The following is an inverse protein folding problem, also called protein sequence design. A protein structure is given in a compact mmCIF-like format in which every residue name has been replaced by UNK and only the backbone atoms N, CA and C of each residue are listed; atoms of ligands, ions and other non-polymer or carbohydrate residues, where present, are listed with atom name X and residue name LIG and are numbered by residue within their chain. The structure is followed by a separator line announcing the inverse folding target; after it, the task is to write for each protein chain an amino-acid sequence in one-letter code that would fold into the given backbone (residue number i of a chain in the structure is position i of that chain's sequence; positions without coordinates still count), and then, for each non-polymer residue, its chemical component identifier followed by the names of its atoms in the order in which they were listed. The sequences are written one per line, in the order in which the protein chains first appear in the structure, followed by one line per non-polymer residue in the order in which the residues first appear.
data_IF_464283360377
#
_entry.id   IF_464283360377
#
_cell.length_a   1.000
_cell.length_b   1.000
_cell.length_c   1.000
_cell.angle_alpha   90.00
_cell.angle_beta   90.00
_cell.angle_gamma   90.00
#
_symmetry.space_group_name_H-M   'P 1'
#
loop_
_entity.id
_entity.type
_entity.pdbx_description
1 polymer ?
#
# COMPACT_ATOMS: atom_id res chain seq x y z
N UNK A 1 -22.59 -19.97 -2.83
CA UNK A 1 -21.70 -20.52 -4.07
C UNK A 1 -22.19 -20.48 -5.39
N UNK A 2 -22.07 -19.28 -5.94
CA UNK A 2 -22.39 -19.44 -7.36
C UNK A 2 -21.59 -17.72 -8.47
N UNK A 3 -20.60 -17.87 -8.40
CA UNK A 3 -20.31 -17.40 -9.19
C UNK A 3 -18.14 -17.39 -9.37
N UNK A 4 -18.15 -18.69 -8.61
CA UNK A 4 -16.81 -19.49 -8.64
C UNK A 4 -16.75 -20.85 -9.88
N UNK A 5 -17.64 -20.52 -10.88
CA UNK A 5 -17.94 -21.70 -12.11
C UNK A 5 -16.62 -21.56 -13.08
N UNK A 6 -15.63 -20.31 -13.12
CA UNK A 6 -15.08 -19.99 -14.16
C UNK A 6 -13.90 -19.49 -13.83
N UNK A 7 -12.73 -21.09 -13.39
CA UNK A 7 -11.36 -20.11 -12.64
C UNK A 7 -10.56 -20.96 -13.57
N UNK A 8 -9.73 -19.46 -14.17
CA UNK A 8 -8.46 -19.60 -15.23
C UNK A 8 -7.61 -20.30 -13.89
N UNK A 9 -6.65 -21.45 -14.35
CA UNK A 9 -5.91 -21.89 -13.60
C UNK A 9 -4.69 -20.67 -13.00
N UNK A 10 -4.74 -19.26 -13.41
CA UNK A 10 -3.97 -18.68 -13.32
C UNK A 10 -4.63 -17.43 -13.65
N UNK A 11 -4.42 -15.81 -13.28
CA UNK A 11 -4.39 -14.93 -13.50
C UNK A 11 -3.68 -13.63 -13.98
N UNK A 12 -3.50 -13.19 -14.89
CA UNK A 12 -2.57 -11.79 -14.96
C UNK A 12 -2.94 -11.13 -13.77
N UNK A 13 -1.87 -10.19 -13.18
CA UNK A 13 -1.69 -9.46 -12.35
C UNK A 13 -2.64 -8.68 -12.54
N UNK A 14 -2.85 -8.07 -14.20
CA UNK A 14 -4.50 -6.50 -13.64
C UNK A 14 -5.57 -7.58 -13.87
N UNK A 15 -5.80 -8.36 -14.00
CA UNK A 15 -7.17 -9.66 -14.15
C UNK A 15 -7.55 -9.31 -12.42
N UNK A 16 -6.10 -9.96 -11.82
CA UNK A 16 -6.24 -10.63 -10.60
C UNK A 16 -6.49 -9.20 -9.51
N UNK A 17 -5.63 -8.25 -9.97
CA UNK A 17 -6.23 -7.13 -8.96
C UNK A 17 -7.87 -5.96 -9.64
N UNK A 18 -8.34 -6.69 -10.47
CA UNK A 18 -9.80 -6.21 -10.71
C UNK A 18 -10.55 -7.23 -10.06
N UNK A 19 -10.40 -8.57 -10.29
CA UNK A 19 -11.16 -9.72 -9.83
C UNK A 19 -11.43 -9.61 -7.80
N UNK A 20 -10.16 -9.00 -7.13
CA UNK A 20 -9.84 -8.89 -5.76
C UNK A 20 -10.47 -6.98 -5.70
N UNK A 21 -10.91 -6.50 -6.49
CA UNK A 21 -11.36 -4.81 -6.01
C UNK A 21 -9.79 -4.43 -5.71
N UNK A 22 -8.72 -4.62 -6.30
CA UNK A 22 -7.47 -4.14 -5.19
C UNK A 22 -6.69 -3.20 -6.41
N UNK A 23 -5.87 -2.60 -6.40
CA UNK A 23 -4.72 -2.11 -7.12
C UNK A 23 -3.36 -2.69 -7.08
N UNK A 24 -2.99 -3.11 -8.42
CA UNK A 24 -1.47 -3.88 -9.15
C UNK A 24 -0.68 -3.80 -7.88
N UNK A 25 -0.31 -2.22 -7.74
CA UNK A 25 1.04 -1.94 -6.63
C UNK A 25 0.36 -2.38 -5.55
N UNK A 26 -0.91 -3.11 -4.70
CA UNK A 26 -1.18 -3.84 -3.57
C UNK A 26 -0.41 -4.81 -3.59
N UNK A 27 -1.10 -6.01 -4.93
CA UNK A 27 -0.75 -7.01 -4.90
C UNK A 27 1.00 -7.14 -5.26
N UNK A 28 1.50 -6.50 -5.62
CA UNK A 28 2.97 -6.02 -5.65
C UNK A 28 3.88 -6.09 -3.96
N UNK A 29 3.21 -5.27 -3.09
CA UNK A 29 3.44 -5.01 -1.81
C UNK A 29 3.02 -6.14 -1.35
N UNK A 30 2.17 -6.85 -1.40
CA UNK A 30 1.87 -8.10 -0.31
C UNK A 30 2.93 -9.18 -1.34
N UNK A 31 3.31 -9.21 -2.38
CA UNK A 31 4.21 -10.29 -2.72
C UNK A 31 5.93 -9.89 -2.57
N UNK A 32 6.08 -8.53 -2.04
CA UNK A 32 7.12 -8.23 -1.65
C UNK A 32 7.46 -8.36 -0.25
N UNK A 33 6.51 -8.34 0.28
CA UNK A 33 6.31 -8.92 1.96
C UNK A 33 6.50 -10.30 2.00
N UNK A 34 6.28 -11.01 0.88
CA UNK A 34 6.61 -12.59 1.02
C UNK A 34 5.10 -13.53 1.71
N UNK A 35 3.49 -12.30 1.65
CA UNK A 35 2.46 -13.20 1.87
C UNK A 35 2.24 -13.67 1.00
N UNK A 36 2.24 -13.35 -0.28
CA UNK A 36 1.75 -14.40 -1.46
C UNK A 36 3.16 -14.07 -2.79
N UNK A 37 2.77 -15.55 -3.89
CA UNK A 37 4.05 -14.97 -4.81
C UNK A 37 3.55 -15.08 -6.04
N UNK A 38 4.07 -14.17 -6.73
CA UNK A 38 3.59 -14.53 -8.04
C UNK A 38 4.68 -15.46 -9.17
N UNK A 39 4.22 -15.62 -10.23
CA UNK A 39 4.66 -16.20 -11.08
C UNK A 39 4.59 -15.93 -12.14
N UNK A 40 5.97 -16.80 -13.34
CA UNK A 40 6.40 -15.64 -14.59
C UNK A 40 5.41 -16.52 -15.78
N UNK A 41 4.35 -16.01 -16.13
CA UNK A 41 3.58 -16.80 -17.69
C UNK A 41 4.51 -17.72 -18.14
N UNK A 42 3.97 -18.68 -18.11
CA UNK A 42 4.56 -19.90 -18.54
C UNK A 42 4.46 -19.87 -19.90
N UNK A 43 5.74 -19.64 -20.66
CA UNK A 43 5.86 -20.41 -21.70
C UNK A 43 5.42 -21.09 -22.45
N UNK A 44 4.03 -20.81 -23.25
CA UNK A 44 3.45 -22.50 -24.03
C UNK A 44 4.48 -23.56 -24.89
N UNK A 45 5.64 -22.52 -25.51
CA UNK A 45 6.12 -23.47 -26.47
C UNK A 45 7.17 -24.32 -26.00
N UNK A 46 7.24 -24.12 -24.49
CA UNK A 46 8.58 -25.11 -23.88
C UNK A 46 7.58 -26.44 -23.74
N UNK A 47 6.46 -27.20 -23.98
CA UNK A 47 6.21 -27.87 -23.82
C UNK A 47 5.98 -28.66 -22.25
N UNK A 48 6.42 -28.26 -20.93
CA UNK A 48 5.97 -28.05 -19.89
C UNK A 48 5.85 -27.04 -18.79
N UNK A 49 4.71 -26.39 -18.69
CA UNK A 49 4.48 -25.53 -18.00
C UNK A 49 4.84 -25.72 -16.38
N UNK A 50 5.92 -25.24 -16.34
CA UNK A 50 7.13 -24.82 -14.94
C UNK A 50 6.26 -23.36 -14.48
N UNK A 51 5.69 -23.52 -13.48
CA UNK A 51 5.38 -22.05 -12.91
C UNK A 51 6.75 -21.41 -12.22
N UNK A 52 7.26 -20.35 -13.09
CA UNK A 52 8.81 -20.23 -12.10
C UNK A 52 8.43 -18.81 -11.15
N UNK A 53 8.78 -19.46 -9.83
CA UNK A 53 7.84 -18.25 -8.83
C UNK A 53 9.23 -16.66 -9.11
N UNK A 54 8.58 -15.28 -8.93
CA UNK A 54 9.37 -14.51 -8.95
C UNK A 54 9.94 -14.06 -7.39
N UNK A 55 11.14 -13.90 -7.27
CA UNK A 55 11.52 -13.58 -6.08
C UNK A 55 11.16 -11.56 -5.68
N UNK A 56 11.12 -11.90 -4.31
CA UNK A 56 10.59 -10.76 -3.08
C UNK A 56 11.64 -9.12 -4.18
N UNK A 57 13.10 -10.09 -4.50
CA UNK A 57 13.90 -8.48 -4.98
C UNK A 57 13.57 -8.22 -6.18
N UNK A 58 13.25 -9.18 -7.05
CA UNK A 58 12.38 -8.92 -8.90
C UNK A 58 11.05 -8.02 -8.31
N UNK A 59 10.50 -8.40 -7.42
CA UNK A 59 9.21 -7.41 -7.16
C UNK A 59 9.47 -6.43 -6.83
N UNK A 60 10.07 -5.77 -5.84
CA UNK A 60 10.89 -4.69 -5.64
C UNK A 60 11.72 -3.81 -6.60
N UNK A 61 11.85 -4.75 -7.76
CA UNK A 61 12.49 -4.22 -9.31
C UNK A 61 11.50 -3.49 -10.10
N UNK A 62 10.34 -4.59 -10.05
CA UNK A 62 8.89 -4.19 -10.47
C UNK A 62 8.51 -2.68 -10.08
N UNK A 63 8.19 -2.92 -8.88
CA UNK A 63 7.53 -1.51 -8.03
C UNK A 63 8.66 -0.56 -8.39
N UNK A 64 9.52 -0.33 -8.30
CA UNK A 64 10.40 0.76 -8.82
C UNK A 64 10.22 1.65 -9.60
N UNK A 65 10.60 0.08 -11.06
CA UNK A 65 10.39 0.71 -12.68
C UNK A 65 8.49 1.14 -12.81
N UNK A 66 7.73 0.98 -11.89
CA UNK A 66 6.10 1.88 -11.69
C UNK A 66 5.98 3.22 -11.27
N UNK A 67 6.74 3.69 -10.35
CA UNK A 67 6.85 5.02 -9.66
C UNK A 67 7.87 5.72 -10.44
N UNK A 68 7.39 7.06 -10.60
CA UNK A 68 7.76 8.11 -10.87
C UNK A 68 9.17 8.09 -10.64
N UNK A 69 9.80 7.67 -9.26
CA UNK A 69 10.88 7.70 -8.88
C UNK A 69 11.94 6.78 -9.03
N UNK A 70 11.81 5.94 -10.00
CA UNK A 70 12.08 4.84 -10.60
C UNK A 70 13.21 5.14 -11.65
N UNK A 71 13.03 6.16 -12.24
CA UNK A 71 13.94 6.54 -13.74
C UNK A 71 15.06 6.47 -13.01
N UNK A 72 15.55 7.06 -11.61
CA UNK A 72 16.92 7.20 -10.98
C UNK A 72 17.58 5.68 -10.85
N UNK A 73 17.09 4.98 -10.57
CA UNK A 73 17.74 3.79 -10.23
C UNK A 73 16.98 2.76 -11.86
N UNK A 74 16.49 2.59 -12.68
CA UNK A 74 16.60 1.99 -14.07
C UNK A 74 17.84 1.53 -14.53
N UNK A 75 19.16 2.14 -14.02
CA UNK A 75 19.83 0.91 -14.55
C UNK A 75 20.64 0.43 -13.14
N UNK A 76 20.32 -0.01 -12.41
CA UNK A 76 20.35 -1.06 -11.46
C UNK A 76 19.05 -1.56 -11.53
N UNK A 77 18.18 -1.52 -11.75
CA UNK A 77 17.01 -2.58 -11.88
C UNK A 77 16.72 -2.96 -13.47
N UNK A 78 17.35 -2.79 -14.39
CA UNK A 78 17.85 -3.10 -15.91
C UNK A 78 18.06 -4.75 -16.22
N UNK A 79 18.66 -4.86 -14.91
CA UNK A 79 19.52 -6.41 -14.81
C UNK A 79 18.12 -7.61 -14.78
N UNK A 80 16.94 -7.55 -14.56
CA UNK A 80 15.83 -7.95 -14.06
C UNK A 80 15.24 -8.33 -15.36
N UNK A 81 14.93 -9.58 -16.43
CA UNK A 81 13.67 -9.80 -17.24
C UNK A 81 12.34 -9.99 -17.12
N UNK A 82 11.94 -10.25 -15.73
CA UNK A 82 10.70 -9.73 -15.55
C UNK A 82 9.97 -8.62 -15.65
N UNK A 83 9.26 -8.65 -16.89
CA UNK A 83 8.29 -8.11 -16.81
C UNK A 83 6.91 -7.67 -15.98
N UNK A 84 6.31 -6.40 -15.80
CA UNK A 84 4.82 -6.78 -14.95
C UNK A 84 3.90 -7.58 -15.84
N UNK A 85 4.03 -7.24 -17.06
CA UNK A 85 3.07 -8.43 -17.82
C UNK A 85 3.17 -9.29 -17.78
N UNK A 86 4.49 -10.14 -17.17
CA UNK A 86 4.39 -11.52 -17.25
C UNK A 86 3.75 -12.21 -16.02
N UNK A 87 3.65 -11.39 -15.28
CA UNK A 87 3.21 -12.02 -13.80
C UNK A 87 1.71 -12.07 -13.63
N UNK A 88 1.89 -13.27 -13.02
CA UNK A 88 0.78 -14.10 -12.62
C UNK A 88 0.45 -14.64 -11.28
N UNK A 89 -0.58 -14.95 -10.64
CA UNK A 89 -1.20 -15.44 -9.44
C UNK A 89 -1.90 -16.67 -10.04
N UNK A 90 -1.41 -17.77 -9.56
CA UNK A 90 -2.34 -18.99 -9.33
C UNK A 90 -3.32 -18.96 -9.02
N UNK A 91 -3.92 -19.82 -9.08
CA UNK A 91 -5.78 -20.01 -8.31
C UNK A 91 -5.47 -19.79 -6.71
N UNK A 92 -4.96 -20.29 -5.81
CA UNK A 92 -4.12 -20.80 -4.81
C UNK A 92 -3.52 -19.41 -3.92
N UNK A 93 -2.70 -19.04 -4.94
CA UNK A 93 -2.34 -17.58 -4.45
C UNK A 93 -3.41 -16.36 -4.72
N UNK A 94 -4.15 -16.49 -5.82
CA UNK A 94 -5.35 -15.49 -5.42
C UNK A 94 -6.72 -15.99 -4.12
N UNK A 95 -6.92 -17.11 -3.68
CA UNK A 95 -7.50 -17.49 -2.56
C UNK A 95 -6.80 -16.99 -1.53
N UNK A 96 -5.32 -16.83 -1.41
CA UNK A 96 -4.44 -16.22 -0.29
C UNK A 96 -4.79 -14.65 -0.32
N UNK A 97 -4.81 -14.28 -1.36
CA UNK A 97 -4.92 -12.78 -1.46
C UNK A 97 -6.31 -12.79 -0.48
N UNK A 98 -7.57 -13.64 -1.11
CA UNK A 98 -8.55 -12.98 -0.72
C UNK A 98 -9.02 -13.67 0.56
N UNK A 99 -8.10 -14.09 1.12
CA UNK A 99 -8.13 -14.46 2.39
C UNK A 99 -7.38 -13.67 3.51
N UNK A 100 -6.08 -13.26 3.26
CA UNK A 100 -5.35 -12.37 4.04
C UNK A 100 -6.37 -10.90 3.89
N UNK A 101 -6.84 -10.87 2.40
CA UNK A 101 -8.18 -9.24 2.92
C UNK A 101 -9.02 -9.61 3.23
N UNK A 102 -10.11 -10.67 3.41
CA UNK A 102 -11.08 -10.86 3.93
C UNK A 102 -10.88 -12.13 5.34
N UNK A 103 -10.08 -11.60 6.23
CA UNK A 103 -9.91 -12.53 7.40
C UNK A 103 -11.25 -12.72 8.31
N UNK A 104 -12.08 -12.69 8.15
CA UNK A 104 -13.48 -12.33 9.08
C UNK A 104 -14.33 -13.19 8.47
N UNK A 105 -14.12 -13.84 7.42
CA UNK A 105 -14.93 -14.53 6.40
C UNK A 105 -14.51 -15.75 6.53
N UNK A 106 -13.04 -16.25 7.03
CA UNK A 106 -12.11 -17.26 7.14
C UNK A 106 -11.75 -17.78 8.39
N UNK A 107 -12.16 -16.71 9.54
CA UNK A 107 -11.74 -17.19 10.64
C UNK A 107 -12.50 -18.54 11.46
N UNK A 108 -13.30 -18.88 11.06
CA UNK A 108 -13.37 -20.65 11.53
C UNK A 108 -12.74 -21.55 10.63
N UNK A 109 -11.97 -21.51 9.61
CA UNK A 109 -11.28 -22.22 8.95
C UNK A 109 -9.56 -22.30 9.34
N UNK A 110 -9.19 -22.68 10.41
CA UNK A 110 -7.73 -22.93 10.26
C UNK A 110 -6.82 -21.55 10.67
N UNK A 111 -6.94 -21.46 12.13
CA UNK A 111 -5.85 -20.78 12.64
C UNK A 111 -4.58 -21.45 13.55
N UNK A 112 -3.96 -22.26 12.91
CA UNK A 112 -2.59 -22.85 13.70
C UNK A 112 -1.66 -22.19 12.69
N UNK A 113 -0.72 -21.21 13.66
CA UNK A 113 0.69 -21.26 13.41
C UNK A 113 1.84 -19.54 12.79
N UNK A 114 0.71 -19.00 12.77
CA UNK A 114 1.55 -16.97 12.56
C UNK A 114 1.48 -16.64 13.90
N UNK A 115 2.26 -16.00 14.85
CA UNK A 115 1.90 -15.01 15.53
C UNK A 115 1.67 -13.80 14.93
N UNK A 116 0.94 -13.01 15.29
CA UNK A 116 0.64 -11.17 14.52
C UNK A 116 0.81 -10.55 16.01
N UNK A 117 1.57 -9.68 15.66
CA UNK A 117 2.28 -8.70 16.66
C UNK A 117 1.18 -7.61 16.35
N UNK A 118 0.11 -7.79 16.79
CA UNK A 118 -1.26 -6.84 17.42
C UNK A 118 -0.97 -5.55 17.94
N UNK A 119 -0.09 -5.33 18.25
CA UNK A 119 0.58 -3.67 18.55
C UNK A 119 1.00 -2.67 16.98
N UNK A 120 1.52 -3.14 16.31
CA UNK A 120 2.27 -2.83 15.38
C UNK A 120 0.84 -2.19 13.90
N UNK A 121 0.17 -3.38 13.74
CA UNK A 121 -0.65 -2.86 13.53
C UNK A 121 -2.04 -1.51 13.79
N UNK A 122 -1.97 -2.23 14.90
CA UNK A 122 -2.94 -1.00 15.40
C UNK A 122 -2.44 0.50 15.74
N UNK A 123 -0.80 0.57 15.40
CA UNK A 123 -0.48 2.17 15.46
C UNK A 123 -0.48 2.61 14.24
N UNK A 124 -0.07 1.42 13.17
CA UNK A 124 -0.84 1.79 11.41
C UNK A 124 -2.13 2.57 11.03
N UNK A 125 -2.73 1.59 11.88
CA UNK A 125 -4.28 2.40 11.43
C UNK A 125 -4.48 3.10 11.85
N UNK A 126 -4.07 3.50 13.18
CA UNK A 126 -4.38 5.05 14.00
C UNK A 126 -3.53 5.99 13.15
N UNK A 127 -2.60 5.72 12.48
CA UNK A 127 -1.67 6.94 12.57
C UNK A 127 -2.29 7.39 10.58
N UNK A 128 -2.80 6.12 9.76
CA UNK A 128 -3.46 6.39 8.59
C UNK A 128 -5.20 7.26 9.34
N UNK A 129 -5.75 6.58 9.93
CA UNK A 129 -6.73 7.41 10.29
C UNK A 129 -6.37 9.29 10.44
N UNK A 130 -5.35 9.37 11.36
CA UNK A 130 -5.34 10.93 11.32
C UNK A 130 -5.07 11.38 10.23
N UNK A 131 -3.99 10.84 9.28
CA UNK A 131 -3.73 11.52 8.14
C UNK A 131 -4.72 11.69 6.98
N UNK A 132 -6.00 11.06 7.21
CA UNK A 132 -7.41 11.28 6.64
C UNK A 132 -8.00 12.19 7.26
N UNK A 133 -8.15 12.36 8.14
CA UNK A 133 -9.08 13.33 8.85
C UNK A 133 -8.22 14.68 8.69
N UNK A 134 -6.91 14.70 8.93
CA UNK A 134 -5.89 15.85 8.50
C UNK A 134 -5.68 16.72 7.02
N UNK A 135 -5.98 15.51 6.34
CA UNK A 135 -6.37 16.19 4.90
C UNK A 135 -7.58 16.51 4.61
N UNK A 136 -8.70 15.95 5.08
CA UNK A 136 -10.25 16.41 5.18
C UNK A 136 -10.02 17.83 4.87
N UNK A 137 -9.35 17.98 6.82
CA UNK A 137 -9.75 19.44 7.60
C UNK A 137 -8.54 20.33 6.36
N UNK A 138 -7.32 20.39 6.25
CA UNK A 138 -6.65 20.77 4.90
C UNK A 138 -7.77 21.01 3.67
N UNK A 139 -8.28 20.57 3.45
CA UNK A 139 -9.11 20.69 1.91
C UNK A 139 -10.40 21.59 2.16
N UNK A 140 -11.22 21.23 3.38
CA UNK A 140 -12.15 22.11 3.88
C UNK A 140 -12.21 23.32 4.30
N UNK A 141 -10.83 23.34 5.09
CA UNK A 141 -10.44 24.73 6.06
C UNK A 141 -9.00 25.38 5.34
N UNK A 142 -8.44 25.39 4.38
CA UNK A 142 -7.00 25.62 4.33
C UNK A 142 -6.47 26.98 4.32
N UNK A 143 -7.08 27.55 5.31
CA UNK A 143 -7.06 28.75 5.55
C UNK A 143 -6.19 29.04 7.05
N UNK A 144 -7.70 27.72 7.92
CA UNK A 144 -7.04 27.43 9.67
C UNK A 144 -6.00 26.83 9.59
N UNK A 145 -5.55 26.26 8.68
CA UNK A 145 -4.14 25.03 8.32
C UNK A 145 -2.78 25.60 8.82
N UNK A 146 -2.53 26.76 8.52
CA UNK A 146 -1.73 27.63 7.80
C UNK A 146 -0.80 28.80 8.58
N UNK A 147 0.03 29.19 8.60
CA UNK A 147 0.82 30.15 9.97
C UNK A 147 0.67 31.37 9.07
N UNK A 148 1.33 32.34 9.74
CA UNK A 148 1.27 33.77 9.44
C UNK A 148 2.26 33.75 7.92
N UNK A 149 2.86 32.84 7.85
CA UNK A 149 3.46 33.01 6.31
C UNK A 149 3.15 32.31 5.01
N UNK A 150 1.43 32.23 5.29
CA UNK A 150 0.74 31.44 4.59
C UNK A 150 1.49 29.85 3.88
N UNK A 151 2.17 29.38 4.95
CA UNK A 151 2.75 27.62 4.72
C UNK A 151 2.00 26.76 5.54
N UNK A 152 1.87 25.97 4.81
CA UNK A 152 1.17 24.71 6.31
C UNK A 152 2.22 24.52 7.48
N UNK A 153 1.02 25.40 8.50
CA UNK A 153 2.10 24.64 9.92
C UNK A 153 1.54 24.04 10.82
N UNK A 154 1.76 22.67 10.84
CA UNK A 154 2.00 21.64 12.02
C UNK A 154 0.98 22.63 13.32
N UNK A 155 0.79 23.34 13.88
CA UNK A 155 0.34 23.51 14.96
C UNK A 155 -0.91 24.48 14.59
N UNK A 156 -1.20 25.18 13.61
CA UNK A 156 -2.47 25.82 13.06
C UNK A 156 -3.36 24.62 12.50
N UNK A 157 -2.61 23.48 11.43
CA UNK A 157 -2.87 21.99 11.59
C UNK A 157 -3.72 21.49 12.33
N UNK A 158 -3.24 21.22 13.58
CA UNK A 158 -3.48 20.61 14.64
C UNK A 158 -4.70 21.06 15.26
N UNK A 159 -4.74 22.49 15.73
CA UNK A 159 -5.56 23.03 16.02
C UNK A 159 -7.20 23.01 15.23
N UNK A 160 -6.67 23.40 13.65
CA UNK A 160 -8.00 23.28 12.94
C UNK A 160 -8.36 21.55 12.96
N UNK A 161 -7.60 20.87 13.18
CA UNK A 161 -8.28 19.26 13.32
C UNK A 161 -9.40 19.20 14.96
N UNK A 162 -8.75 19.99 15.47
CA UNK A 162 -9.20 19.70 16.85
C UNK A 162 -10.75 20.66 16.93
N UNK A 163 -10.50 21.62 16.31
CA UNK A 163 -11.64 22.77 16.41
C UNK A 163 -12.80 22.01 15.47
N UNK A 164 -12.55 21.44 14.42
CA UNK A 164 -13.27 20.57 13.40
C UNK A 164 -13.37 19.01 13.47
N UNK A 165 -13.00 18.57 14.63
CA UNK A 165 -13.13 17.10 15.05
C UNK A 165 -14.80 16.30 15.29
N UNK A 166 -15.63 17.21 15.00
CA UNK A 166 -17.34 16.64 15.41
C UNK A 166 -17.24 16.69 13.41
N UNK A 167 -16.65 17.35 12.72
CA UNK A 167 -17.23 17.04 11.35
C UNK A 167 -16.80 15.90 10.48
N UNK A 168 -15.26 15.28 11.63
CA UNK A 168 -15.13 14.14 10.59
C UNK A 168 -14.41 12.83 12.27
N UNK A 169 -14.39 11.70 11.40
CA UNK A 169 -14.76 10.87 11.85
C UNK A 169 -13.38 10.57 13.27
N UNK A 170 -14.39 9.89 13.99
CA UNK A 170 -13.61 10.46 15.41
C UNK A 170 -12.22 9.75 15.30
N UNK A 171 -11.55 10.28 15.83
CA UNK A 171 -9.66 10.01 16.18
C UNK A 171 -9.19 9.22 17.65
N UNK A 172 -8.86 8.41 17.19
CA UNK A 172 -8.56 7.53 18.89
C UNK A 172 -7.18 7.95 19.63
N UNK A 173 -6.19 8.89 17.90
CA UNK A 173 -4.85 9.94 18.95
C UNK A 173 -5.88 11.08 18.71
N UNK A 174 -5.85 11.44 20.08
CA UNK A 174 -6.48 12.67 20.91
C UNK A 174 -5.57 14.22 21.31
N UNK A 175 -4.27 13.38 21.14
CA UNK A 175 -3.35 14.22 22.10
C UNK A 175 -3.25 14.99 21.18
N UNK A 176 -3.10 16.89 21.47
CA UNK A 176 -2.45 17.46 20.67
C UNK A 176 -0.67 17.64 20.33
N UNK A 177 0.40 17.08 21.27
CA UNK A 177 1.07 16.98 21.15
C UNK A 177 1.30 15.60 19.88
N UNK A 178 1.09 14.45 20.28
CA UNK A 178 0.66 13.55 19.55
C UNK A 178 0.77 13.24 17.86
N UNK A 179 -0.48 14.19 17.80
CA UNK A 179 -0.93 14.92 16.46
C UNK A 179 0.23 15.67 15.59
N UNK A 180 0.31 16.39 16.49
CA UNK A 180 1.25 17.86 15.91
C UNK A 180 2.60 16.77 15.66
N UNK A 181 3.00 16.11 16.57
CA UNK A 181 4.53 15.04 16.19
C UNK A 181 4.17 14.65 14.63
N UNK A 182 2.89 13.91 14.22
CA UNK A 182 2.75 13.43 13.42
C UNK A 182 2.79 14.44 12.02
N UNK A 183 1.95 15.24 11.94
CA UNK A 183 2.10 16.55 11.15
C UNK A 183 3.42 16.99 11.05
N UNK A 184 3.97 17.22 12.19
CA UNK A 184 5.67 17.80 12.01
C UNK A 184 6.13 16.46 10.77
N UNK A 185 6.33 15.27 11.72
CA UNK A 185 6.62 14.81 10.48
C UNK A 185 6.78 14.27 9.17
N UNK A 186 5.17 14.53 8.52
CA UNK A 186 4.42 14.89 7.42
C UNK A 186 5.03 15.87 6.42
N UNK A 187 4.90 16.75 7.56
CA UNK A 187 5.63 18.61 6.79
C UNK A 187 6.78 18.52 6.55
N UNK A 188 7.69 17.95 7.36
CA UNK A 188 9.51 17.67 7.45
C UNK A 188 9.99 16.81 6.47
N UNK A 189 9.40 16.08 6.17
CA UNK A 189 9.29 15.28 4.80
C UNK A 189 9.38 16.06 3.61
N UNK A 190 8.68 17.10 3.62
CA UNK A 190 8.58 17.83 2.37
C UNK A 190 9.85 18.65 2.20
N UNK A 191 10.37 19.04 3.50
CA UNK A 191 11.26 20.56 3.45
C UNK A 191 12.68 19.97 2.90
N UNK A 192 12.54 18.14 3.49
CA UNK A 192 14.20 17.25 3.02
C UNK A 192 13.63 17.41 1.36
N UNK A 193 12.85 17.23 0.55
CA UNK A 193 12.48 16.95 -0.58
C UNK A 193 12.73 18.33 -1.54
N UNK A 194 12.55 19.43 -0.99
CA UNK A 194 12.81 21.35 -1.42
C UNK A 194 14.54 20.95 -1.77
N UNK A 195 15.31 20.81 -0.63
CA UNK A 195 16.86 20.92 -0.42
C UNK A 195 17.68 20.52 -1.42
N UNK A 196 17.16 19.41 -2.12
CA UNK A 196 17.15 18.53 -3.43
C UNK A 196 17.21 19.06 -4.70
N UNK A 197 16.49 20.28 -5.06
CA UNK A 197 16.26 21.23 -6.13
C UNK A 197 16.71 21.98 -6.41
N UNK A 198 18.00 22.69 -5.44
CA UNK A 198 18.10 24.13 -5.14
C UNK A 198 19.75 23.93 -5.26
N UNK A 199 20.74 22.77 -5.37
CA UNK A 199 22.40 22.95 -5.04
C UNK A 199 22.36 22.40 -6.65
#
# INVERSE_FOLDING_TARGET
MSELENILEYYPLSLAAKRLERDEIELLLMAHAGDITFYQYPDPTLGLIEWEPVSPLEIGAIIIQQTKTGRKYQDYVAGFDTQISDLVLTKEELERVHRLLNPSQYADQALTGIPINKHAERHAANREQLYKVAIGVLADYPDECRGARKEISPEQWTKAILAHAKDYPPLVILSDETITDHLRAAVNIKTRAKRKQGE
#
